data_IF_310009148511
#
_entry.id   IF_310009148511
#
_cell.length_a   1.000
_cell.length_b   1.000
_cell.length_c   1.000
_cell.angle_alpha   90.00
_cell.angle_beta   90.00
_cell.angle_gamma   90.00
#
_symmetry.space_group_name_H-M   'P 1'
#
loop_
_entity.id
_entity.type
_entity.pdbx_description
1 polymer ?
#
# COMPACT_ATOMS: atom_id res chain seq x y z
N UNK A 1 -21.31 -6.17 -30.67
CA UNK A 1 -20.81 -4.50 -30.46
C UNK A 1 -21.16 -4.48 -28.78
N UNK A 2 -20.01 -4.58 -28.34
CA UNK A 2 -20.64 -4.19 -26.76
C UNK A 2 -18.77 -4.03 -26.61
N UNK A 3 -18.02 -3.11 -27.07
CA UNK A 3 -16.65 -2.68 -26.78
C UNK A 3 -16.03 -1.09 -26.49
N UNK A 4 -17.28 -0.34 -26.83
CA UNK A 4 -16.79 0.98 -27.12
C UNK A 4 -17.31 2.11 -26.38
N UNK A 5 -17.60 1.18 -24.70
CA UNK A 5 -18.00 2.57 -23.50
C UNK A 5 -16.88 2.35 -22.29
N UNK A 6 -16.11 2.51 -22.59
CA UNK A 6 -14.47 2.35 -22.05
C UNK A 6 -13.51 3.24 -21.97
N UNK A 7 -13.51 4.09 -23.23
CA UNK A 7 -12.71 5.08 -23.41
C UNK A 7 -12.68 6.41 -22.44
N UNK A 8 -12.70 6.32 -20.89
CA UNK A 8 -12.59 7.20 -20.33
C UNK A 8 -10.53 7.73 -20.86
N UNK A 9 -10.27 9.06 -21.02
CA UNK A 9 -9.30 9.81 -21.94
C UNK A 9 -8.58 9.64 -20.21
N UNK A 10 -7.43 8.94 -19.90
CA UNK A 10 -6.42 9.00 -19.19
C UNK A 10 -5.47 10.60 -19.55
N UNK A 11 -5.77 11.42 -18.42
CA UNK A 11 -4.88 12.38 -18.61
C UNK A 11 -3.51 12.19 -18.68
N UNK A 12 -3.51 13.29 -20.10
CA UNK A 12 -2.27 12.90 -20.63
C UNK A 12 -1.17 13.22 -19.58
N UNK A 13 0.31 12.81 -18.97
CA UNK A 13 0.88 13.17 -18.01
C UNK A 13 1.77 14.58 -18.74
N UNK A 14 2.25 15.37 -18.24
CA UNK A 14 3.50 16.09 -18.56
C UNK A 14 4.94 15.19 -18.89
N UNK A 15 5.19 15.89 -20.41
CA UNK A 15 5.94 15.27 -21.21
C UNK A 15 7.42 14.42 -20.28
N UNK A 16 7.38 15.22 -19.15
CA UNK A 16 8.13 14.35 -17.94
C UNK A 16 8.30 13.30 -17.53
N UNK A 17 6.17 12.92 -17.14
CA UNK A 17 6.00 11.98 -16.70
C UNK A 17 5.42 10.57 -17.71
N UNK A 18 5.93 10.95 -18.75
CA UNK A 18 4.91 10.24 -20.19
C UNK A 18 5.88 9.11 -20.15
N UNK A 19 7.38 9.01 -19.68
CA UNK A 19 8.20 8.01 -19.39
C UNK A 19 8.12 7.08 -18.59
N UNK A 20 7.69 7.72 -17.51
CA UNK A 20 7.45 6.90 -16.14
C UNK A 20 6.30 6.02 -16.13
N UNK A 21 5.43 6.62 -16.91
CA UNK A 21 4.33 5.53 -17.25
C UNK A 21 4.25 4.76 -18.41
N UNK A 22 5.06 5.07 -19.43
CA UNK A 22 5.28 3.94 -20.53
C UNK A 22 4.97 2.37 -20.23
N UNK A 23 6.01 1.94 -19.80
CA UNK A 23 6.64 0.99 -19.43
C UNK A 23 5.99 0.36 -17.81
N UNK A 24 4.81 0.92 -17.14
CA UNK A 24 4.90 0.41 -15.82
C UNK A 24 2.61 0.09 -16.27
N UNK A 25 2.34 -1.15 -16.29
CA UNK A 25 1.42 -1.62 -16.18
C UNK A 25 0.47 -1.52 -15.46
N UNK A 26 0.41 -0.89 -14.41
CA UNK A 26 -0.36 -0.31 -13.23
C UNK A 26 -0.43 1.26 -13.74
N UNK A 27 0.21 1.88 -14.39
CA UNK A 27 -0.02 3.15 -14.41
C UNK A 27 -0.17 3.73 -16.21
N UNK A 28 -0.62 2.40 -16.67
CA UNK A 28 -0.48 2.84 -18.29
C UNK A 28 -1.96 1.63 -18.72
N UNK A 29 -2.69 1.75 -19.28
CA UNK A 29 -3.76 0.78 -19.75
C UNK A 29 -3.09 -0.09 -21.08
N UNK A 30 -2.45 0.94 -22.00
CA UNK A 30 -1.54 0.18 -22.94
C UNK A 30 -0.48 -0.91 -22.50
N UNK A 31 0.32 0.42 -21.86
CA UNK A 31 1.04 -0.66 -20.98
C UNK A 31 0.80 -1.96 -20.32
N UNK A 32 0.27 -2.31 -19.96
CA UNK A 32 -0.65 -3.43 -18.80
C UNK A 32 -0.72 -4.49 -20.23
N UNK A 33 -0.96 -4.50 -21.60
CA UNK A 33 -0.94 -5.61 -22.53
C UNK A 33 0.68 -5.58 -22.77
N UNK A 34 1.36 -5.04 -22.26
CA UNK A 34 2.96 -5.09 -23.48
C UNK A 34 4.12 -5.24 -22.18
N UNK A 35 4.01 -5.03 -21.14
CA UNK A 35 4.99 -4.96 -19.89
C UNK A 35 4.48 -5.94 -18.74
N UNK A 36 5.45 -6.82 -18.16
CA UNK A 36 4.66 -7.60 -17.27
C UNK A 36 5.51 -6.66 -15.97
N UNK A 37 4.69 -7.00 -14.57
CA UNK A 37 5.41 -7.18 -13.46
C UNK A 37 5.65 -8.21 -12.69
N UNK A 38 6.16 -8.35 -11.67
CA UNK A 38 6.74 -9.19 -10.67
C UNK A 38 6.30 -8.63 -9.32
N UNK A 39 5.73 -9.60 -8.39
CA UNK A 39 5.35 -9.14 -7.13
C UNK A 39 6.88 -9.79 -6.17
N UNK A 40 7.28 -8.81 -5.58
CA UNK A 40 8.34 -9.83 -4.22
C UNK A 40 7.53 -9.78 -2.98
N UNK A 41 7.69 -10.84 -2.51
CA UNK A 41 6.65 -10.95 -0.92
C UNK A 41 7.47 -11.05 -0.22
N UNK A 42 8.00 -10.05 0.04
CA UNK A 42 9.25 -9.69 1.10
C UNK A 42 8.79 -9.28 2.31
N UNK A 43 7.39 -8.65 2.59
CA UNK A 43 6.73 -7.86 3.09
C UNK A 43 5.76 -8.21 4.40
N UNK A 44 5.77 -9.25 5.25
CA UNK A 44 5.15 -10.27 6.20
C UNK A 44 4.50 -9.26 6.72
N UNK A 45 5.08 -8.18 7.75
CA UNK A 45 4.27 -7.40 8.61
C UNK A 45 4.24 -6.35 8.17
N UNK A 46 3.02 -5.68 9.18
CA UNK A 46 1.93 -4.62 9.19
C UNK A 46 2.02 -3.84 10.31
N UNK A 47 1.91 -2.40 10.62
CA UNK A 47 2.13 -1.56 11.84
C UNK A 47 0.66 -1.21 11.59
N UNK A 48 -0.38 -1.39 10.90
CA UNK A 48 -1.70 -1.10 11.47
C UNK A 48 -2.56 -2.49 11.33
N UNK A 49 -4.09 -2.74 11.41
CA UNK A 49 -4.70 -3.72 11.44
C UNK A 49 -6.23 -3.14 10.90
N UNK A 50 -6.64 -3.30 10.00
CA UNK A 50 -7.43 -2.91 9.05
C UNK A 50 -9.24 -4.05 9.80
N UNK A 51 -10.21 -3.51 9.75
CA UNK A 51 -11.25 -4.23 10.21
C UNK A 51 -12.10 -5.05 8.78
N UNK A 52 -11.60 -5.10 8.06
CA UNK A 52 -11.44 -6.11 7.17
C UNK A 52 -10.08 -6.78 6.49
N UNK A 53 -9.40 -7.31 7.43
CA UNK A 53 -8.04 -7.74 6.92
C UNK A 53 -7.58 -9.04 7.88
N UNK A 54 -7.49 -9.87 7.48
CA UNK A 54 -7.10 -10.80 8.19
C UNK A 54 -5.58 -11.37 7.84
N UNK A 55 -4.83 -11.39 9.28
CA UNK A 55 -3.64 -11.18 8.51
C UNK A 55 -2.93 -12.95 7.85
N UNK A 56 -3.94 -13.73 7.98
CA UNK A 56 -3.97 -15.22 7.49
C UNK A 56 -3.28 -15.14 5.96
N UNK A 57 -3.98 -13.70 5.71
CA UNK A 57 -4.20 -13.54 3.85
C UNK A 57 -3.47 -12.22 3.39
N UNK A 58 -3.78 -12.22 2.55
CA UNK A 58 -2.79 -11.09 1.40
C UNK A 58 -3.19 -9.92 2.11
N UNK A 59 -3.35 -8.43 1.84
CA UNK A 59 -3.71 -7.74 2.58
C UNK A 59 -3.79 -7.23 1.04
N UNK A 60 -5.90 -6.67 1.65
CA UNK A 60 -6.83 -6.41 0.78
C UNK A 60 -6.49 -5.19 -0.11
N UNK A 61 -6.01 -4.46 0.47
CA UNK A 61 -5.65 -2.68 -0.15
C UNK A 61 -4.91 -2.78 -1.36
N UNK A 62 -4.04 -4.12 -1.40
CA UNK A 62 -2.96 -3.72 -1.75
C UNK A 62 -2.87 -5.13 -3.20
N UNK A 63 -3.64 -6.25 -2.71
CA UNK A 63 -3.49 -7.54 -3.54
C UNK A 63 -5.31 -8.01 -3.21
N UNK A 64 -5.52 -9.30 -3.79
CA UNK A 64 -6.95 -10.12 -3.58
C UNK A 64 -6.92 -10.47 -2.32
N UNK A 65 -7.65 -11.17 -1.97
CA UNK A 65 -7.59 -12.10 -0.26
C UNK A 65 -6.59 -13.35 -1.03
N UNK A 66 -5.71 -14.17 -0.63
CA UNK A 66 -5.48 -14.68 -0.98
C UNK A 66 -4.11 -15.16 0.30
N UNK A 67 -3.49 -16.21 -0.39
CA UNK A 67 -2.23 -16.73 0.75
C UNK A 67 -1.16 -17.22 -0.58
N UNK A 68 -0.28 -15.89 0.18
CA UNK A 68 0.84 -15.71 -0.99
C UNK A 68 1.45 -17.19 -0.91
N UNK A 69 2.40 -17.80 -1.94
CA UNK A 69 2.91 -19.09 -1.46
C UNK A 69 4.33 -19.07 -1.32
N UNK A 70 4.67 -17.93 -0.56
CA UNK A 70 6.51 -17.98 -0.01
C UNK A 70 6.27 -16.65 0.44
N UNK A 71 7.74 -16.60 1.47
CA UNK A 71 7.87 -15.40 1.70
C UNK A 71 9.52 -15.07 1.25
N UNK A 72 10.14 -14.12 0.87
CA UNK A 72 11.18 -14.16 0.14
C UNK A 72 12.03 -13.08 1.38
N UNK A 73 13.28 -13.92 1.24
CA UNK A 73 14.64 -13.07 1.78
C UNK A 73 15.08 -11.95 0.74
N UNK A 74 15.99 -10.83 0.84
CA UNK A 74 16.54 -9.75 0.10
C UNK A 74 16.99 -10.72 -1.31
N UNK A 75 18.21 -11.72 -1.00
CA UNK A 75 18.77 -13.01 -1.79
C UNK A 75 17.60 -13.74 -2.27
N UNK A 76 16.58 -14.14 -1.78
CA UNK A 76 16.06 -15.20 -3.01
C UNK A 76 15.41 -14.46 -3.69
N UNK A 77 14.53 -13.17 -3.61
CA UNK A 77 14.33 -11.95 -4.18
C UNK A 77 14.84 -11.86 -5.68
N UNK A 78 16.63 -11.62 -5.64
CA UNK A 78 17.67 -11.18 -6.49
C UNK A 78 17.42 -12.50 -7.24
N UNK A 79 17.65 -13.67 -6.55
CA UNK A 79 18.02 -15.11 -7.39
C UNK A 79 16.45 -15.31 -7.93
N UNK A 80 15.18 -15.02 -7.66
CA UNK A 80 14.20 -15.12 -7.94
C UNK A 80 14.27 -14.35 -9.55
N UNK A 81 14.35 -13.10 -9.44
CA UNK A 81 14.02 -11.78 -10.22
C UNK A 81 14.99 -12.14 -11.40
N UNK A 82 16.24 -12.39 -11.27
CA UNK A 82 17.13 -12.45 -12.16
C UNK A 82 16.59 -13.72 -13.08
N UNK A 83 16.02 -14.58 -12.72
CA UNK A 83 15.66 -16.18 -13.46
C UNK A 83 14.14 -15.76 -14.10
N UNK A 84 13.63 -15.11 -13.25
CA UNK A 84 11.90 -14.50 -13.86
C UNK A 84 12.03 -13.37 -15.12
N UNK A 85 13.51 -12.28 -15.09
CA UNK A 85 13.73 -11.62 -15.67
C UNK A 85 14.02 -12.60 -17.45
N UNK A 86 14.96 -13.45 -16.83
CA UNK A 86 15.64 -14.13 -18.30
C UNK A 86 15.08 -14.85 -19.03
N UNK A 87 13.54 -15.35 -18.38
CA UNK A 87 12.36 -16.51 -18.75
C UNK A 87 11.40 -15.20 -19.53
N UNK A 88 11.23 -13.63 -19.22
CA UNK A 88 9.97 -13.13 -19.29
C UNK A 88 10.54 -11.60 -19.69
N UNK A 89 11.10 -11.40 -20.85
CA UNK A 89 11.80 -10.92 -21.43
C UNK A 89 11.22 -9.12 -21.00
N UNK A 90 9.92 -8.87 -21.57
CA UNK A 90 8.89 -8.20 -20.58
C UNK A 90 8.83 -7.17 -19.47
N UNK A 91 9.13 -8.43 -18.66
CA UNK A 91 9.16 -8.01 -16.98
C UNK A 91 9.93 -6.36 -17.26
N UNK A 92 8.87 -5.53 -16.86
CA UNK A 92 9.71 -4.00 -16.73
C UNK A 92 9.18 -3.76 -15.07
N UNK A 93 8.22 -4.02 -14.21
CA UNK A 93 7.87 -3.61 -13.03
C UNK A 93 8.69 -4.83 -11.92
N UNK A 94 9.33 -4.05 -10.85
CA UNK A 94 9.46 -4.99 -9.59
C UNK A 94 8.57 -4.71 -8.03
N UNK A 95 7.75 -4.71 -7.67
CA UNK A 95 6.50 -4.21 -7.11
C UNK A 95 6.65 -5.06 -5.82
N UNK A 96 6.44 -4.40 -4.58
CA UNK A 96 6.43 -4.86 -3.17
C UNK A 96 4.78 -4.25 -2.85
N UNK A 97 3.88 -5.53 -2.87
CA UNK A 97 2.45 -5.03 -2.67
C UNK A 97 2.07 -5.82 -1.61
N UNK A 98 2.77 -6.33 -0.61
CA UNK A 98 3.00 -7.03 0.21
C UNK A 98 3.37 -8.40 0.91
N UNK A 99 3.09 -9.15 1.13
CA UNK A 99 1.47 -9.67 1.97
C UNK A 99 1.28 -8.84 3.14
N UNK A 100 1.83 -8.08 3.91
CA UNK A 100 1.90 -6.62 4.71
C UNK A 100 1.73 -5.62 4.05
N UNK A 101 2.66 -4.73 5.01
CA UNK A 101 2.80 -3.60 4.65
C UNK A 101 4.42 -2.90 3.98
N UNK A 102 4.53 -2.44 2.89
CA UNK A 102 6.08 -2.40 2.62
C UNK A 102 7.00 -1.52 3.44
N UNK A 103 6.51 -0.38 4.03
CA UNK A 103 7.32 0.51 5.16
C UNK A 103 7.34 -0.04 6.29
N UNK A 104 6.26 -0.81 6.93
CA UNK A 104 6.39 -1.93 8.01
C UNK A 104 7.72 -2.91 8.05
N UNK A 105 8.15 -3.16 6.80
CA UNK A 105 9.10 -4.18 6.85
C UNK A 105 10.47 -3.81 5.78
N UNK A 106 10.91 -2.12 6.15
CA UNK A 106 10.99 -1.39 5.55
C UNK A 106 12.82 -1.71 5.53
N UNK A 107 13.49 -2.07 6.85
CA UNK A 107 15.05 -2.77 6.27
C UNK A 107 15.01 -3.81 4.71
N UNK A 108 14.36 -5.30 4.90
CA UNK A 108 14.48 -5.84 4.26
C UNK A 108 13.96 -5.31 2.74
N UNK A 109 13.00 -4.63 2.72
CA UNK A 109 12.47 -4.16 1.59
C UNK A 109 13.86 -3.09 0.68
N UNK A 110 14.23 -2.36 1.74
CA UNK A 110 15.16 -1.27 0.91
C UNK A 110 16.51 -2.32 0.73
N UNK A 111 16.88 -3.03 1.40
CA UNK A 111 17.77 -4.34 1.16
C UNK A 111 17.31 -5.08 -0.58
N UNK A 112 16.54 -5.67 -0.66
CA UNK A 112 15.55 -5.89 -1.74
C UNK A 112 15.73 -4.83 -2.99
N UNK A 113 15.47 -3.58 -3.08
CA UNK A 113 15.40 -3.21 -3.95
C UNK A 113 17.07 -2.36 -4.15
N UNK A 114 18.14 -2.20 -3.62
CA UNK A 114 19.15 -2.70 -3.89
C UNK A 114 20.25 -3.23 -4.29
N UNK A 115 20.10 -4.84 -4.09
CA UNK A 115 20.65 -5.86 -4.56
C UNK A 115 20.22 -5.72 -5.76
N UNK A 116 18.75 -5.83 -6.58
CA UNK A 116 18.06 -6.00 -7.79
C UNK A 116 18.44 -4.49 -8.50
N UNK A 117 18.26 -3.08 -8.14
CA UNK A 117 18.87 -2.61 -8.68
C UNK A 117 20.24 -1.89 -8.96
N UNK A 118 21.42 -2.89 -8.12
CA UNK A 118 22.94 -2.69 -8.50
C UNK A 118 22.96 -4.23 -9.97
N UNK A 119 21.74 -4.77 -10.37
CA UNK A 119 22.07 -6.45 -11.16
C UNK A 119 21.23 -5.16 -12.30
N UNK A 120 20.38 -4.75 -12.31
CA UNK A 120 19.40 -4.32 -13.02
C UNK A 120 19.00 -3.09 -13.04
N UNK A 121 19.69 -2.20 -13.18
CA UNK A 121 19.38 -0.56 -12.93
C UNK A 121 17.81 -0.08 -13.63
N UNK A 122 17.74 -0.75 -14.58
CA UNK A 122 16.68 -0.32 -15.76
C UNK A 122 15.53 -0.88 -15.17
N UNK A 123 14.85 -1.55 -13.90
CA UNK A 123 13.89 -2.14 -13.34
C UNK A 123 13.44 -0.78 -12.61
N UNK A 124 12.41 -0.65 -13.17
CA UNK A 124 10.68 -0.05 -12.08
C UNK A 124 10.91 -0.49 -10.91
N UNK A 125 11.11 0.45 -9.78
CA UNK A 125 10.14 -0.33 -8.53
C UNK A 125 9.03 0.43 -8.54
N UNK A 126 8.24 -0.10 -7.45
CA UNK A 126 6.66 -0.14 -7.09
C UNK A 126 6.59 -0.46 -5.70
N UNK A 127 6.04 0.41 -4.80
CA UNK A 127 5.76 0.27 -3.80
C UNK A 127 4.07 0.39 -3.33
N UNK A 128 3.72 -0.91 -2.69
CA UNK A 128 2.40 -0.17 -2.01
C UNK A 128 2.41 0.08 -0.15
N UNK A 129 1.77 0.54 0.15
CA UNK A 129 1.66 0.91 1.72
C UNK A 129 0.72 1.58 2.30
N UNK A 130 0.09 1.25 3.49
CA UNK A 130 -0.83 1.95 4.49
C UNK A 130 -0.84 3.29 4.30
N UNK A 131 0.69 3.81 4.39
CA UNK A 131 1.03 5.23 4.64
C UNK A 131 1.53 5.55 5.63
N UNK A 132 1.26 5.07 6.82
CA UNK A 132 1.50 5.57 8.15
C UNK A 132 3.40 5.98 8.41
N UNK A 133 4.15 5.11 7.74
CA UNK A 133 5.72 5.68 7.75
C UNK A 133 5.91 6.85 7.09
N UNK A 134 5.38 6.90 5.59
CA UNK A 134 5.56 7.50 4.88
C UNK A 134 6.75 8.86 4.85
N UNK A 135 6.18 9.87 5.80
CA UNK A 135 7.13 10.93 6.23
C UNK A 135 8.38 10.35 6.94
N UNK A 136 8.73 9.36 7.55
CA UNK A 136 9.79 8.68 7.62
C UNK A 136 10.42 7.90 6.99
N UNK A 137 9.91 7.18 5.98
CA UNK A 137 10.82 6.58 4.66
C UNK A 137 10.69 7.66 3.24
N UNK A 138 10.36 8.28 3.42
CA UNK A 138 9.93 9.28 2.20
C UNK A 138 11.14 9.78 1.59
N UNK A 139 12.17 10.31 2.65
CA UNK A 139 13.65 10.42 1.96
C UNK A 139 14.73 9.80 1.75
N UNK A 140 14.23 8.15 2.06
CA UNK A 140 15.20 7.30 1.65
C UNK A 140 14.48 6.78 0.32
N UNK A 141 13.33 6.42 0.21
CA UNK A 141 12.54 6.21 -1.19
C UNK A 141 13.00 7.19 -2.30
N UNK A 142 13.43 8.36 -2.52
CA UNK A 142 13.30 9.34 -3.16
C UNK A 142 14.81 8.73 -3.38
N UNK A 143 15.94 8.93 -2.38
CA UNK A 143 17.16 8.34 -2.72
C UNK A 143 17.40 6.88 -3.48
N UNK A 144 16.67 5.97 -3.26
CA UNK A 144 17.28 4.89 -3.92
C UNK A 144 16.19 5.01 -5.48
N UNK A 145 15.62 6.02 -5.90
CA UNK A 145 15.12 6.61 -6.98
C UNK A 145 13.67 5.55 -7.42
N UNK A 146 12.99 5.40 -6.56
CA UNK A 146 11.81 5.03 -6.45
C UNK A 146 10.74 6.18 -6.95
N UNK A 147 10.25 5.98 -8.10
CA UNK A 147 9.23 6.77 -8.43
C UNK A 147 7.75 6.58 -8.30
N UNK A 148 7.80 4.92 -7.73
CA UNK A 148 5.61 4.62 -7.87
C UNK A 148 6.17 3.90 -6.68
N UNK A 149 4.48 5.16 -6.05
CA UNK A 149 4.10 4.57 -4.26
C UNK A 149 2.49 4.68 -4.77
N UNK A 150 2.01 3.52 -4.28
CA UNK A 150 0.87 3.47 -3.88
C UNK A 150 0.84 3.71 -2.35
N UNK A 151 -0.48 4.63 -2.17
CA UNK A 151 -1.10 4.49 -0.93
C UNK A 151 -1.91 4.36 -0.84
N UNK A 152 -2.62 3.46 0.35
CA UNK A 152 -3.81 3.39 0.46
C UNK A 152 -5.07 4.47 1.74
N UNK A 153 -5.46 5.08 1.57
CA UNK A 153 -6.46 5.65 2.04
C UNK A 153 -8.00 5.83 1.43
N UNK A 154 -8.78 5.34 3.10
CA UNK A 154 -10.15 5.31 2.63
C UNK A 154 -10.83 6.02 3.51
N UNK A 155 -10.26 6.89 3.93
CA UNK A 155 -11.23 8.05 4.79
C UNK A 155 -10.49 9.29 5.34
N UNK A 156 -10.20 10.74 5.13
CA UNK A 156 -9.99 11.48 5.75
C UNK A 156 -10.67 11.86 7.25
N UNK A 157 -11.83 11.36 7.83
CA UNK A 157 -12.42 12.07 8.99
C UNK A 157 -11.93 10.97 10.18
N UNK A 158 -11.42 10.87 10.77
CA UNK A 158 -11.17 9.92 11.94
C UNK A 158 -11.55 9.12 12.74
N UNK A 159 -13.36 9.84 13.24
CA UNK A 159 -14.40 9.57 13.40
C UNK A 159 -14.73 8.25 12.59
N UNK A 160 -14.39 8.35 11.08
CA UNK A 160 -14.80 7.35 10.25
C UNK A 160 -13.73 6.28 10.04
N UNK A 161 -12.48 7.12 10.20
CA UNK A 161 -11.46 6.02 10.18
C UNK A 161 -11.26 4.57 11.54
N UNK A 162 -11.47 5.65 12.47
CA UNK A 162 -12.04 4.29 13.64
C UNK A 162 -12.86 3.25 13.53
N UNK A 163 -13.63 3.21 13.17
CA UNK A 163 -14.70 1.91 12.18
C UNK A 163 -14.09 1.24 11.13
N UNK A 164 -12.73 1.74 10.51
CA UNK A 164 -12.37 1.17 9.14
C UNK A 164 -11.34 0.40 10.20
N UNK A 165 -10.58 1.02 10.83
CA UNK A 165 -9.47 0.81 11.40
C UNK A 165 -9.18 0.36 12.63
N UNK A 166 -8.76 -0.59 13.50
CA UNK A 166 -8.85 -1.27 14.88
C UNK A 166 -7.68 -0.99 15.35
N UNK A 167 -6.51 -0.44 15.13
CA UNK A 167 -5.50 0.07 15.77
C UNK A 167 -4.01 0.45 15.01
N UNK A 168 -3.73 0.92 15.42
CA UNK A 168 -2.11 1.30 14.69
C UNK A 168 -0.71 1.75 15.48
N UNK A 169 0.09 0.28 15.35
CA UNK A 169 1.42 0.65 15.74
C UNK A 169 2.65 1.65 15.22
N UNK A 170 2.90 2.91 15.94
CA UNK A 170 3.29 3.93 15.53
C UNK A 170 4.35 4.52 16.02
N UNK A 171 6.02 4.72 16.24
CA UNK A 171 6.95 5.16 17.26
C UNK A 171 6.81 4.17 18.17
N UNK A 172 6.67 2.90 18.06
CA UNK A 172 6.46 1.98 19.52
C UNK A 172 5.66 2.24 20.40
N UNK A 173 4.24 3.03 20.24
CA UNK A 173 3.50 2.82 20.84
C UNK A 173 1.99 2.57 20.00
N UNK A 174 0.84 2.16 20.89
CA UNK A 174 -0.34 1.32 20.34
C UNK A 174 -1.01 2.86 20.10
N UNK A 175 -1.50 2.43 19.47
CA UNK A 175 -2.78 3.51 19.35
C UNK A 175 -4.42 2.91 18.82
N UNK A 176 -5.49 3.54 19.33
CA UNK A 176 -6.92 2.80 19.04
C UNK A 176 -7.61 3.83 18.49
N UNK A 177 -8.72 3.54 17.86
CA UNK A 177 -10.22 4.62 17.44
C UNK A 177 -9.54 5.76 16.79
N UNK A 178 -10.45 7.23 17.23
CA UNK A 178 -10.18 8.01 16.08
C UNK A 178 -8.79 8.79 16.22
N UNK A 179 -7.80 8.33 17.58
CA UNK A 179 -6.43 8.88 17.45
C UNK A 179 -5.95 7.59 16.90
N UNK A 180 -5.62 6.34 16.20
CA UNK A 180 -4.98 5.93 15.58
C UNK A 180 -5.35 6.53 13.98
N UNK A 181 -6.41 6.71 13.64
CA UNK A 181 -7.25 6.89 12.64
C UNK A 181 -6.41 8.33 12.27
N UNK A 182 -6.17 9.15 12.85
CA UNK A 182 -5.77 10.66 13.05
C UNK A 182 -4.40 10.80 12.23
N UNK A 183 -3.69 10.03 13.65
CA UNK A 183 -2.24 9.90 12.95
C UNK A 183 -2.09 9.08 12.03
N UNK A 184 -2.92 8.15 11.57
CA UNK A 184 -2.59 6.97 9.94
C UNK A 184 -2.89 8.53 8.75
N UNK A 185 -4.09 9.19 8.82
CA UNK A 185 -4.23 10.00 7.96
C UNK A 185 -3.27 11.31 8.02
N UNK A 186 -2.76 11.81 8.90
CA UNK A 186 -1.81 12.46 9.16
C UNK A 186 -0.47 12.70 8.46
N UNK A 187 -0.29 11.14 8.16
CA UNK A 187 0.70 11.02 7.95
C UNK A 187 0.57 10.49 6.50
N UNK A 188 -0.25 9.57 5.41
CA UNK A 188 -0.89 9.78 4.84
C UNK A 188 -0.68 11.00 4.05
N UNK A 189 -1.23 12.14 4.38
CA UNK A 189 -1.43 13.02 3.73
C UNK A 189 -0.68 13.64 3.56
N UNK A 190 0.46 13.79 4.43
CA UNK A 190 1.86 14.60 4.37
C UNK A 190 2.64 13.47 3.59
N UNK A 191 2.90 12.62 3.75
CA UNK A 191 3.73 11.58 3.15
C UNK A 191 3.21 12.18 1.29
N UNK A 192 2.11 11.87 1.22
CA UNK A 192 1.57 12.04 -0.58
C UNK A 192 2.00 13.19 -0.96
N UNK A 193 1.53 14.11 -0.33
CA UNK A 193 1.97 15.59 -0.69
C UNK A 193 3.94 15.64 -0.74
N UNK A 194 5.02 15.07 0.20
CA UNK A 194 5.73 14.87 0.36
C UNK A 194 6.73 14.52 -0.95
N UNK A 195 6.09 13.17 -0.92
CA UNK A 195 6.13 12.15 -2.47
C UNK A 195 6.04 12.89 -3.89
N UNK A 196 4.93 13.68 -4.00
CA UNK A 196 4.33 14.14 -5.41
C UNK A 196 4.82 15.51 -5.75
N UNK A 197 5.63 16.47 -4.64
CA UNK A 197 6.66 17.73 -4.80
C UNK A 197 7.58 17.12 -5.29
N UNK A 198 8.15 15.96 -5.21
CA UNK A 198 9.84 15.19 -5.51
C UNK A 198 9.47 14.33 -6.74
N UNK A 199 8.26 14.42 -7.60
CA UNK A 199 8.63 13.93 -8.90
C UNK A 199 8.24 12.26 -8.83
N UNK A 200 7.65 11.89 -7.62
CA UNK A 200 6.93 10.17 -7.66
C UNK A 200 5.24 10.23 -7.70
N UNK A 201 5.39 10.10 -8.73
CA UNK A 201 4.08 9.10 -9.34
C UNK A 201 3.37 8.40 -8.10
N UNK A 202 2.27 8.74 -7.28
CA UNK A 202 1.49 8.78 -6.66
C UNK A 202 0.32 8.31 -7.07
N UNK A 203 -0.07 6.79 -6.27
CA UNK A 203 -1.59 6.30 -7.09
C UNK A 203 -1.93 5.91 -5.35
N UNK A 204 -3.44 6.64 -5.43
CA UNK A 204 -4.08 6.33 -4.13
C UNK A 204 -5.10 4.71 -4.50
N UNK A 205 -5.01 3.72 -3.71
CA UNK A 205 -5.84 3.32 -3.42
C UNK A 205 -7.28 3.50 -2.67
N UNK A 206 -7.96 3.23 -3.01
CA UNK A 206 -9.22 3.28 -1.95
C UNK A 206 -10.25 2.04 -1.79
N UNK A 207 -10.78 1.01 -0.77
CA UNK A 207 -11.28 0.53 -0.40
C UNK A 207 -12.82 0.58 -0.24
N UNK A 208 -13.48 0.97 -1.19
CA UNK A 208 -14.92 1.58 -0.74
C UNK A 208 -15.62 -0.23 -0.29
N UNK A 209 -16.69 0.60 1.08
CA UNK A 209 -17.41 -0.15 1.97
C UNK A 209 -18.45 0.38 2.14
N UNK A 210 -19.86 -0.76 1.31
CA UNK A 210 -20.88 0.33 1.57
C UNK A 210 -21.41 0.13 2.73
N UNK A 211 -22.21 1.68 3.10
CA UNK A 211 -22.75 1.70 4.36
C UNK A 211 -21.46 2.26 5.21
N UNK A 212 -20.39 2.36 4.85
CA UNK A 212 -19.15 2.93 5.85
C UNK A 212 -18.49 4.03 5.27
N UNK A 213 -17.98 3.91 3.97
CA UNK A 213 -17.36 5.06 3.45
C UNK A 213 -17.46 4.78 1.79
N UNK A 214 -18.44 4.74 1.70
CA UNK A 214 -18.91 5.12 -0.31
C UNK A 214 -18.87 6.48 -0.31
N UNK A 215 -19.78 6.97 0.41
CA UNK A 215 -20.44 8.14 0.43
C UNK A 215 -19.11 9.07 0.85
N UNK A 216 -18.21 8.65 1.40
CA UNK A 216 -16.90 9.99 1.75
C UNK A 216 -15.35 9.88 0.63
N UNK A 217 -15.53 8.86 0.01
CA UNK A 217 -14.06 8.67 -1.06
C UNK A 217 -14.54 9.62 -2.45
N UNK A 218 -15.16 10.24 -2.11
CA UNK A 218 -15.18 11.39 -3.47
C UNK A 218 -14.51 12.81 -2.98
N UNK A 219 -14.70 12.83 -1.25
CA UNK A 219 -13.64 13.91 -0.52
C UNK A 219 -12.27 13.66 -0.77
N UNK A 220 -11.94 12.46 -0.50
CA UNK A 220 -10.59 11.43 -0.31
C UNK A 220 -10.49 11.36 -1.52
N UNK A 221 -10.95 11.46 -2.74
CA UNK A 221 -10.14 11.41 -3.94
C UNK A 221 -9.64 13.33 -4.60
N UNK A 222 -11.15 13.86 -4.10
CA UNK A 222 -10.65 15.84 -4.51
C UNK A 222 -8.82 15.88 -3.30
N UNK A 223 -9.31 15.70 -2.33
CA UNK A 223 -7.91 15.71 -1.49
C UNK A 223 -7.08 15.45 -1.86
N UNK A 224 -6.41 13.80 -2.21
CA UNK A 224 -5.52 13.25 -2.60
C UNK A 224 -5.46 13.69 -4.19
N UNK A 225 -6.13 14.60 -4.81
CA UNK A 225 -5.84 15.50 -6.18
C UNK A 225 -5.09 16.81 -5.49
N UNK A 226 -5.55 17.01 -4.96
CA UNK A 226 -4.90 18.55 -4.02
C UNK A 226 -3.76 18.36 -3.82
N UNK A 227 -3.16 17.37 -2.79
CA UNK A 227 -2.20 16.80 -2.57
C UNK A 227 -0.99 16.68 -3.39
N UNK A 228 -1.35 16.39 -4.74
CA UNK A 228 -0.48 16.11 -5.90
C UNK A 228 -0.72 14.15 -6.39
N UNK A 229 -1.52 13.89 -5.50
CA UNK A 229 -1.91 12.29 -6.39
C UNK A 229 -2.22 12.11 -8.02
N UNK A 230 -1.19 11.21 -8.50
CA UNK A 230 -1.31 11.16 -10.33
C UNK A 230 -2.96 10.82 -10.43
N UNK A 231 -2.77 9.42 -9.72
CA UNK A 231 -4.44 8.81 -10.31
C UNK A 231 -4.76 8.11 -8.52
N UNK A 232 -5.92 7.33 -8.59
CA UNK A 232 -6.90 6.83 -8.19
C UNK A 232 -7.51 5.72 -8.65
N UNK A 233 -7.47 4.38 -7.37
CA UNK A 233 -7.72 3.40 -7.55
C UNK A 233 -8.79 3.02 -6.75
N UNK A 234 -10.17 3.43 -6.76
CA UNK A 234 -11.75 2.62 -6.11
C UNK A 234 -11.64 1.57 -5.91
N UNK A 235 -11.83 0.21 -5.15
CA UNK A 235 -11.58 -1.00 -5.20
C UNK A 235 -12.40 -1.38 -4.56
N UNK A 236 -13.66 -2.88 -5.10
CA UNK A 236 -14.57 -3.09 -3.97
C UNK A 236 -13.77 -3.73 -2.45
N UNK A 237 -14.47 -3.52 -1.67
CA UNK A 237 -14.27 -4.29 -0.68
C UNK A 237 -14.57 -5.82 -0.90
N UNK A 238 -13.74 -6.97 -0.37
CA UNK A 238 -13.80 -8.23 -0.36
C UNK A 238 -13.29 -9.06 0.60
N UNK A 239 -14.07 -8.89 1.87
CA UNK A 239 -14.49 -9.45 2.80
C UNK A 239 -13.88 -10.71 3.39
N UNK A 240 -12.69 -10.77 4.57
CA UNK A 240 -11.96 -11.79 4.53
C UNK A 240 -11.98 -12.25 5.62
N UNK A 241 -12.14 -13.49 5.44
CA UNK A 241 -12.75 -14.81 6.40
C UNK A 241 -11.96 -14.58 7.83
N UNK A 242 -12.45 -14.46 8.85
CA UNK A 242 -12.28 -14.03 10.18
C UNK A 242 -11.68 -12.71 10.55
N UNK A 243 -12.03 -11.52 9.49
CA UNK A 243 -12.16 -10.49 9.33
C UNK A 243 -12.78 -9.80 10.60
N UNK A 244 -12.97 -8.59 11.24
CA UNK A 244 -14.31 -8.19 11.91
C UNK A 244 -15.13 -7.81 10.74
N UNK A 245 -15.01 -7.38 9.29
CA UNK A 245 -16.06 -7.31 8.32
C UNK A 245 -16.14 -8.35 7.30
N UNK A 246 -15.84 -9.52 7.75
CA UNK A 246 -16.25 -11.03 7.28
C UNK A 246 -17.67 -11.62 6.89
N UNK A 247 -18.75 -10.52 7.70
CA UNK A 247 -20.27 -10.90 7.08
C UNK A 247 -20.33 -9.45 6.51
N UNK A 248 -20.03 -8.61 6.15
CA UNK A 248 -19.93 -7.73 4.93
C UNK A 248 -20.33 -8.08 4.15
N UNK A 249 -20.83 -7.49 3.06
CA UNK A 249 -21.73 -7.95 1.64
C UNK A 249 -20.44 -7.53 0.95
N UNK A 250 -20.06 -8.08 0.21
CA UNK A 250 -19.06 -7.45 -1.16
C UNK A 250 -19.49 -6.64 -1.80
N UNK A 251 -18.79 -5.44 -2.10
CA UNK A 251 -19.12 -4.20 -2.54
C UNK A 251 -19.75 -4.54 -4.21
N UNK A 252 -20.53 -3.95 -4.76
CA UNK A 252 -20.39 -4.27 -6.09
C UNK A 252 -19.77 -3.61 -7.40
N UNK A 253 -19.38 -4.63 -8.32
CA UNK A 253 -18.60 -3.65 -9.34
C UNK A 253 -19.41 -2.68 -10.24
N UNK A 254 -20.52 -2.68 -9.90
CA UNK A 254 -21.41 -1.84 -10.18
C UNK A 254 -21.40 -0.20 -9.74
N UNK A 255 -21.28 -0.65 -8.58
CA UNK A 255 -21.66 0.77 -7.51
C UNK A 255 -19.60 1.23 -7.73
N UNK A 256 -18.70 0.56 -7.60
CA UNK A 256 -17.60 1.10 -7.82
C UNK A 256 -16.78 1.65 -9.04
N UNK A 257 -18.12 1.32 -10.07
CA UNK A 257 -17.84 1.77 -11.78
C UNK A 257 -18.28 2.86 -11.46
N UNK A 258 -19.89 3.15 -10.51
CA UNK A 258 -20.67 4.20 -10.81
C UNK A 258 -19.69 5.12 -10.14
N UNK A 259 -19.38 5.14 -8.80
CA UNK A 259 -18.16 5.90 -8.06
C UNK A 259 -16.81 6.18 -8.60
N UNK A 260 -15.86 5.67 -9.37
CA UNK A 260 -15.09 5.99 -9.75
C UNK A 260 -15.55 6.50 -11.66
N UNK A 261 -16.99 6.62 -11.87
CA UNK A 261 -16.97 7.91 -12.79
C UNK A 261 -17.24 9.35 -12.26
N UNK A 262 -17.88 9.05 -11.26
CA UNK A 262 -18.29 10.30 -10.08
C UNK A 262 -17.05 11.04 -10.28
N UNK A 263 -15.98 10.55 -9.56
CA UNK A 263 -14.89 10.99 -8.90
C UNK A 263 -13.73 11.02 -10.51
N UNK A 264 -13.96 10.75 -11.66
CA UNK A 264 -13.14 11.10 -12.67
C UNK A 264 -12.61 12.28 -13.12
N UNK A 265 -13.83 12.79 -12.92
CA UNK A 265 -13.93 14.36 -13.27
C UNK A 265 -12.74 15.26 -11.74
N UNK A 266 -12.28 15.17 -10.86
CA UNK A 266 -11.84 15.29 -9.67
C UNK A 266 -9.84 14.51 -10.16
N UNK A 267 -10.26 13.48 -10.06
CA UNK A 267 -8.89 12.39 -10.34
C UNK A 267 -8.79 11.41 -11.36
N UNK A 268 -7.61 10.95 -11.79
CA UNK A 268 -7.76 10.13 -12.91
C UNK A 268 -7.89 8.57 -12.31
N UNK A 269 -8.63 7.89 -12.89
CA UNK A 269 -9.31 6.35 -11.75
C UNK A 269 -8.80 5.27 -12.90
N UNK A 270 -7.67 4.51 -11.97
CA UNK A 270 -7.40 3.05 -12.37
C UNK A 270 -8.58 1.98 -13.12
N UNK A 271 -9.08 1.92 -13.98
CA UNK A 271 -10.13 1.15 -14.70
C UNK A 271 -9.69 -0.32 -15.00
N UNK A 272 -8.54 -0.72 -15.10
CA UNK A 272 -7.90 -1.80 -15.39
C UNK A 272 -6.92 -2.42 -14.28
N UNK A 273 -7.03 -2.35 -13.28
CA UNK A 273 -6.97 -3.25 -12.20
C UNK A 273 -7.32 -4.25 -11.63
N UNK A 274 -6.15 -5.20 -11.68
CA UNK A 274 -7.34 -7.13 -11.53
C UNK A 274 -6.93 -6.97 -10.11
N UNK A 275 -6.44 -6.75 -9.05
CA UNK A 275 -6.18 -7.00 -7.70
C UNK A 275 -5.29 -8.16 -7.35
N UNK A 276 -3.90 -7.93 -7.88
CA UNK A 276 -2.47 -8.95 -8.18
C UNK A 276 -2.80 -9.62 -6.94
N UNK A 277 -2.17 -10.86 -6.75
CA UNK A 277 -1.68 -11.40 -5.56
C UNK A 277 -0.29 -10.68 -5.03
N UNK A 278 0.04 -10.81 -3.96
CA UNK A 278 1.33 -10.51 -3.34
C UNK A 278 2.50 -11.05 -3.82
N UNK A 279 2.74 -12.33 -4.65
CA UNK A 279 3.78 -12.76 -5.51
C UNK A 279 3.39 -13.08 -6.69
N UNK A 280 2.40 -12.40 -7.51
CA UNK A 280 2.13 -12.02 -8.66
C UNK A 280 2.75 -12.00 -9.74
N UNK A 281 3.33 -12.89 -10.72
CA UNK A 281 4.27 -12.45 -12.06
C UNK A 281 3.29 -12.68 -13.27
N UNK A 282 3.63 -11.77 -14.48
CA UNK A 282 3.36 -12.15 -15.54
C UNK A 282 2.87 -10.22 -16.31
N UNK A 283 2.11 -10.70 -17.02
CA UNK A 283 1.03 -9.40 -17.54
C UNK A 283 0.03 -9.41 -16.46
N UNK A 284 -1.09 -7.51 -16.31
CA UNK A 284 -1.82 -7.64 -15.41
C UNK A 284 -2.97 -9.07 -15.94
N UNK A 285 -3.48 -9.71 -17.03
CA UNK A 285 -4.04 -10.41 -17.62
C UNK A 285 -3.84 -12.02 -17.55
N UNK A 286 -2.65 -12.11 -17.39
CA UNK A 286 -2.01 -13.40 -16.92
C UNK A 286 -0.99 -13.63 -15.59
N UNK A 287 -0.79 -14.83 -14.96
CA UNK A 287 -0.56 -14.57 -13.75
C UNK A 287 0.44 -16.18 -13.58
N UNK A 288 1.53 -15.98 -13.71
CA UNK A 288 2.54 -16.63 -14.20
C UNK A 288 3.36 -17.28 -12.48
N UNK A 289 3.00 -16.66 -11.38
CA UNK A 289 3.14 -17.03 -10.50
C UNK A 289 3.71 -18.65 -9.60
N UNK A 290 2.47 -19.50 -10.48
CA UNK A 290 3.06 -20.67 -10.12
C UNK A 290 4.35 -21.43 -10.59
N UNK A 291 4.59 -20.82 -12.04
CA UNK A 291 5.69 -21.25 -12.56
C UNK A 291 7.28 -21.19 -11.91
N UNK A 292 6.78 -19.81 -10.81
CA UNK A 292 8.24 -19.44 -10.02
C UNK A 292 8.47 -19.89 -8.97
N UNK A 293 7.35 -20.58 -8.12
CA UNK A 293 7.27 -21.08 -7.22
C UNK A 293 9.01 -22.00 -6.36
N UNK A 294 9.61 -21.36 -5.77
CA UNK A 294 10.49 -22.49 -5.01
C UNK A 294 9.88 -23.60 -3.93
N UNK A 295 10.87 -24.65 -4.73
CA UNK A 295 10.34 -26.28 -4.12
C UNK A 295 10.65 -26.23 -2.40
N UNK A 296 11.47 -25.85 -2.08
CA UNK A 296 11.60 -25.13 -0.46
C UNK A 296 10.69 -25.06 0.28
N UNK A 297 9.43 -24.66 -0.27
CA UNK A 297 8.66 -23.64 0.43
C UNK A 297 7.25 -24.52 0.51
N UNK A 298 6.66 -25.63 1.01
CA UNK A 298 5.63 -26.59 1.37
C UNK A 298 5.52 -26.24 2.63
N UNK A 299 5.71 -25.50 2.91
CA UNK A 299 5.55 -24.58 4.76
C UNK A 299 5.19 -23.07 4.34
N UNK A 300 4.00 -22.70 4.41
CA UNK A 300 3.62 -21.38 4.62
C UNK A 300 4.38 -21.02 5.87
N UNK A 301 5.37 -20.06 5.99
CA UNK A 301 6.15 -19.47 7.73
C UNK A 301 4.35 -18.90 8.15
N UNK A 302 4.08 -19.30 9.56
CA UNK A 302 3.37 -19.07 10.38
C UNK A 302 3.45 -17.14 10.32
N UNK A 303 2.34 -16.50 9.75
CA UNK A 303 2.25 -15.09 9.40
C UNK A 303 1.83 -14.82 11.47
N UNK A 304 3.14 -14.92 12.01
CA UNK A 304 2.27 -14.42 13.53
C UNK A 304 2.22 -13.19 13.26
N UNK A 305 1.03 -12.17 14.22
CA UNK A 305 1.34 -10.63 13.91
C UNK A 305 2.31 -10.82 14.17
N UNK A 306 3.03 -9.29 13.88
CA UNK A 306 4.19 -8.42 14.67
C UNK A 306 3.67 -8.38 16.12
N UNK A 307 5.02 -8.89 17.17
CA UNK A 307 4.69 -9.16 18.28
C UNK A 307 4.11 -7.57 18.93
N UNK A 308 2.59 -7.77 18.96
CA UNK A 308 2.09 -6.54 19.53
C UNK A 308 2.72 -6.79 21.39
N UNK A 309 4.14 -5.81 21.31
CA UNK A 309 4.41 -5.68 22.74
C UNK A 309 3.35 -5.25 23.44
N UNK A 310 2.61 -6.29 24.60
CA UNK A 310 1.09 -5.83 24.88
C UNK A 310 1.94 -5.83 26.96
N UNK A 311 3.42 -5.41 26.61
CA UNK A 311 3.93 -4.60 27.82
C UNK A 311 3.36 -3.38 27.84
N UNK A 312 2.61 -3.17 29.32
CA UNK A 312 2.06 -1.84 29.62
C UNK A 312 3.92 -1.67 30.10
N UNK A 313 4.51 -0.67 29.33
CA UNK A 313 5.51 0.08 29.41
C UNK A 313 5.04 1.39 30.86
N UNK A 314 5.28 1.36 31.46
CA UNK A 314 5.46 2.70 32.63
C UNK A 314 6.53 3.24 32.06
N UNK A 315 5.92 4.21 31.41
CA UNK A 315 7.22 5.31 31.05
C UNK A 315 6.47 6.67 32.46
N UNK A 316 8.02 6.97 32.57
CA UNK A 316 8.04 8.16 33.25
C UNK A 316 7.88 9.18 32.41
N UNK A 317 6.41 10.42 32.73
CA UNK A 317 6.40 11.56 32.10
C UNK A 317 6.79 12.62 33.12
N UNK A 318 7.33 13.56 32.61
CA UNK A 318 7.94 14.80 33.16
C UNK A 318 6.30 15.87 33.52
N UNK A 319 6.19 16.22 34.29
CA UNK A 319 4.70 16.68 34.55
C UNK A 319 4.76 17.62 35.96
N UNK A 320 4.48 19.08 35.72
CA UNK A 320 4.10 20.22 36.53
C UNK A 320 2.36 19.75 37.25
N UNK A 321 1.71 19.32 36.43
CA UNK A 321 0.40 18.92 36.89
C UNK A 321 0.02 17.68 36.74
N UNK A 322 0.13 16.53 36.85
CA UNK A 322 -0.35 15.38 37.19
C UNK A 322 -0.99 15.13 35.99
N UNK A 323 -1.25 15.86 35.13
CA UNK A 323 -1.98 15.43 33.70
C UNK A 323 -2.18 15.99 32.43
N UNK A 324 -0.85 16.83 32.44
CA UNK A 324 -0.23 17.09 31.67
C UNK A 324 1.34 17.15 31.25
N UNK A 325 1.93 16.37 30.46
CA UNK A 325 3.03 16.49 29.84
C UNK A 325 3.73 17.91 29.50
N UNK A 326 4.37 18.76 30.20
CA UNK A 326 4.54 20.06 30.37
C UNK A 326 6.04 20.66 30.92
N UNK A 327 6.92 19.25 30.94
CA UNK A 327 8.01 19.83 31.70
C UNK A 327 9.32 18.38 30.64
N UNK A 328 10.19 19.76 29.60
CA UNK A 328 11.43 18.52 29.11
C UNK A 328 11.99 17.97 30.11
N UNK A 329 12.64 16.60 30.07
CA UNK A 329 12.75 15.26 30.58
C UNK A 329 14.33 16.16 31.55
N UNK A 330 15.01 16.94 31.31
CA UNK A 330 16.09 17.23 31.98
C UNK A 330 15.61 18.80 33.23
N UNK A 331 14.37 19.22 33.13
CA UNK A 331 14.20 20.35 33.51
C UNK A 331 12.62 19.86 34.63
N UNK A 332 12.63 18.06 34.52
CA UNK A 332 11.63 17.69 35.58
C UNK A 332 12.00 17.87 37.38
N UNK A 333 11.35 18.19 38.05
CA UNK A 333 11.85 17.92 39.72
C UNK A 333 10.94 16.69 40.30
N UNK A 334 10.18 16.07 39.74
CA UNK A 334 9.83 14.97 40.30
C UNK A 334 9.32 14.23 39.15
N UNK A 335 9.12 12.51 38.67
CA UNK A 335 8.86 11.67 37.60
C UNK A 335 7.71 11.27 38.41
N UNK A 336 6.78 10.72 37.81
CA UNK A 336 5.28 10.15 37.90
C UNK A 336 5.68 8.34 37.34
N UNK A 337 5.05 7.79 38.00
CA UNK A 337 5.38 6.34 37.51
C UNK A 337 4.08 6.03 37.22
#
# INVERSE_FOLDING_TARGET
MADECCRGTAPVPPVELAGLTARHPCYSAEAAHQYARMHLPVAPACNISCNYCNRKFDCVHESRPGVTSEILTPEQSLAKFIRVRGELPQLTVAGIAGPGDALANWPVVRRTIRLIGERAPETIFCLSTNGLLLPHCGPELIALGIKHVTVTVNCLDPALGARIYDHANYEGYYFTGERAAAILIANQTAGIRYLAERGVLVKVNMVMIDGLNAGHLAEVAREVKRLGAFMANIMPLIPAPGSAFENLPQTSMQDVQTLRRNCQADIAQMGHCRQCRADAVGLLAEDLSYRYRTAETAAAPSREPAPVLKTAYRVAVTSRYRQLVDLHYGHAEEFQI
#
